data_IF_596154928442
#
_entry.id   IF_596154928442
#
_cell.length_a   1.000
_cell.length_b   1.000
_cell.length_c   1.000
_cell.angle_alpha   90.00
_cell.angle_beta   90.00
_cell.angle_gamma   90.00
#
_symmetry.space_group_name_H-M   'P 1'
#
loop_
_entity.id
_entity.type
_entity.pdbx_description
1 polymer ?
#
# COMPACT_ATOMS: atom_id res chain seq x y z
N UNK A 1 -22.25 9.40 60.37
CA UNK A 1 -23.15 9.91 58.75
C UNK A 1 -22.67 9.72 57.48
N UNK A 2 -23.11 8.81 57.35
CA UNK A 2 -22.41 7.70 56.04
C UNK A 2 -22.52 8.64 54.76
N UNK A 3 -21.12 8.57 54.07
CA UNK A 3 -21.07 9.09 52.61
C UNK A 3 -22.30 9.49 51.87
N UNK A 4 -22.95 8.21 51.51
CA UNK A 4 -24.40 8.10 51.04
C UNK A 4 -25.45 9.03 51.47
N UNK A 5 -25.16 9.48 52.85
CA UNK A 5 -26.15 11.00 52.65
C UNK A 5 -25.90 12.17 51.92
N UNK A 6 -24.57 12.63 51.76
CA UNK A 6 -24.35 13.66 50.95
C UNK A 6 -24.33 13.55 49.40
N UNK A 7 -24.43 12.35 49.10
CA UNK A 7 -24.77 12.10 47.62
C UNK A 7 -25.85 12.37 47.08
N UNK A 8 -27.15 12.08 48.42
CA UNK A 8 -28.56 12.55 47.94
C UNK A 8 -28.83 14.00 48.03
N UNK A 9 -27.80 14.81 48.98
CA UNK A 9 -28.15 16.01 49.27
C UNK A 9 -27.37 16.79 47.83
N UNK A 10 -26.32 16.29 47.32
CA UNK A 10 -25.17 17.09 46.32
C UNK A 10 -26.20 16.97 44.67
N UNK A 11 -27.75 16.12 44.54
CA UNK A 11 -28.41 16.44 43.82
C UNK A 11 -27.72 15.49 42.43
N UNK A 12 -28.72 15.00 41.62
CA UNK A 12 -28.78 14.23 40.46
C UNK A 12 -27.39 15.09 39.17
N UNK A 13 -26.94 14.10 38.52
CA UNK A 13 -25.91 14.72 37.50
C UNK A 13 -26.53 16.04 36.90
N UNK A 14 -26.38 16.80 37.09
CA UNK A 14 -26.49 18.40 36.51
C UNK A 14 -26.06 18.43 34.82
N UNK A 15 -26.57 19.61 34.48
CA UNK A 15 -26.17 19.75 33.35
C UNK A 15 -24.53 20.55 33.14
N UNK A 16 -23.88 20.52 33.85
CA UNK A 16 -22.35 20.75 33.99
C UNK A 16 -21.66 19.61 34.14
N UNK A 17 -21.96 18.61 35.12
CA UNK A 17 -21.34 17.41 35.06
C UNK A 17 -21.43 16.78 34.18
N UNK A 18 -22.38 16.59 33.71
CA UNK A 18 -22.72 15.63 32.13
C UNK A 18 -21.72 16.43 31.47
N UNK A 19 -21.72 17.71 30.86
CA UNK A 19 -20.95 18.09 29.52
C UNK A 19 -19.39 17.85 30.32
N UNK A 20 -19.20 18.41 31.21
CA UNK A 20 -17.73 17.75 32.06
C UNK A 20 -16.72 16.37 31.72
N UNK A 21 -18.37 15.65 32.18
CA UNK A 21 -18.31 14.02 31.59
C UNK A 21 -18.20 13.92 29.89
N UNK A 22 -18.79 14.41 29.12
CA UNK A 22 -18.70 14.47 27.54
C UNK A 22 -17.32 14.66 27.38
N UNK A 23 -16.74 15.74 27.91
CA UNK A 23 -15.51 16.39 27.39
C UNK A 23 -14.06 15.59 27.89
N UNK A 24 -14.40 14.75 29.36
CA UNK A 24 -13.52 14.01 29.59
C UNK A 24 -13.44 12.54 28.63
N UNK A 25 -14.87 12.20 28.19
CA UNK A 25 -14.88 10.95 27.13
C UNK A 25 -14.60 11.04 25.74
N UNK A 26 -14.91 12.05 25.29
CA UNK A 26 -14.11 12.37 23.99
C UNK A 26 -12.40 12.34 23.33
N UNK A 27 -11.95 12.71 24.19
CA UNK A 27 -10.21 12.43 24.05
C UNK A 27 -9.93 11.12 24.03
N UNK A 28 -10.79 10.24 24.91
CA UNK A 28 -10.36 9.15 25.68
C UNK A 28 -10.64 8.12 24.22
N UNK A 29 -11.84 8.38 23.55
CA UNK A 29 -12.64 7.96 22.52
C UNK A 29 -11.56 8.06 21.27
N UNK A 30 -11.06 9.23 20.87
CA UNK A 30 -10.52 9.59 19.71
C UNK A 30 -9.02 8.96 20.14
N UNK A 31 -8.47 8.55 21.06
CA UNK A 31 -7.16 8.19 21.40
C UNK A 31 -7.60 6.82 21.18
N UNK A 32 -8.74 6.34 21.30
CA UNK A 32 -8.70 4.70 20.98
C UNK A 32 -9.33 4.48 19.58
N UNK A 33 -9.69 5.33 18.59
CA UNK A 33 -9.68 5.57 17.28
C UNK A 33 -8.60 5.80 16.71
N UNK A 34 -7.70 6.44 17.13
CA UNK A 34 -6.26 6.54 16.84
C UNK A 34 -5.52 5.18 16.76
N UNK A 35 -5.73 4.72 18.02
CA UNK A 35 -4.83 3.38 17.82
C UNK A 35 -5.23 2.05 16.95
N UNK A 36 -6.83 2.38 16.80
CA UNK A 36 -7.77 1.48 15.92
C UNK A 36 -6.95 1.99 14.52
N UNK A 37 -6.88 3.03 13.93
CA UNK A 37 -6.76 3.51 12.69
C UNK A 37 -5.34 2.89 12.06
N UNK A 38 -4.27 3.10 13.36
CA UNK A 38 -2.87 2.78 13.03
C UNK A 38 -2.95 0.71 12.42
N UNK A 39 -3.58 0.26 12.87
CA UNK A 39 -3.41 -1.04 12.58
C UNK A 39 -4.02 -0.89 10.77
N UNK A 40 -4.64 0.03 10.21
CA UNK A 40 -5.57 -0.59 9.18
C UNK A 40 -3.94 -0.06 8.35
N UNK A 41 -3.67 1.45 8.77
CA UNK A 41 -2.50 1.70 8.13
C UNK A 41 -1.15 1.20 7.92
N UNK A 42 -0.87 0.26 8.64
CA UNK A 42 0.40 -0.27 8.88
C UNK A 42 0.78 -1.31 8.13
N UNK A 43 -0.18 -1.87 8.27
CA UNK A 43 -0.62 -3.59 7.28
C UNK A 43 0.15 -2.88 5.64
N UNK A 44 1.42 -3.35 5.48
CA UNK A 44 1.76 -3.35 3.80
C UNK A 44 1.96 -4.84 3.79
N UNK A 45 1.76 -5.18 3.07
CA UNK A 45 1.31 -6.92 2.03
C UNK A 45 2.77 -6.59 1.11
N UNK A 46 3.59 -7.84 0.81
CA UNK A 46 4.55 -7.84 -0.22
C UNK A 46 4.11 -7.49 -1.40
N UNK A 47 4.23 -6.96 -2.20
CA UNK A 47 4.37 -6.16 -3.82
C UNK A 47 5.49 -6.18 -4.71
N UNK A 48 5.15 -6.08 -5.80
CA UNK A 48 5.60 -5.92 -6.88
C UNK A 48 4.94 -5.07 -8.05
N UNK A 49 5.69 -4.68 -8.90
CA UNK A 49 5.02 -3.89 -10.13
C UNK A 49 4.34 -4.82 -10.88
N UNK A 50 2.76 -4.56 -11.79
CA UNK A 50 2.35 -5.21 -12.49
C UNK A 50 2.79 -5.12 -13.60
N UNK A 51 2.71 -6.03 -14.57
CA UNK A 51 3.43 -6.55 -16.16
C UNK A 51 2.09 -6.43 -16.71
N UNK A 52 2.00 -5.42 -17.72
CA UNK A 52 1.39 -5.01 -19.07
C UNK A 52 0.62 -5.88 -19.57
N UNK A 53 1.71 -6.69 -20.17
CA UNK A 53 1.17 -8.12 -21.01
C UNK A 53 0.62 -9.09 -20.93
N UNK A 54 0.35 -9.18 -19.26
CA UNK A 54 0.15 -10.22 -18.81
C UNK A 54 -1.24 -10.26 -17.99
N UNK A 55 -2.58 -10.73 -18.63
CA UNK A 55 -3.54 -10.31 -17.94
C UNK A 55 -4.37 -10.66 -16.54
N UNK A 56 -3.58 -12.29 -16.45
CA UNK A 56 -3.85 -12.95 -15.36
C UNK A 56 -2.55 -13.01 -13.84
N UNK A 57 -2.50 -11.05 -13.74
CA UNK A 57 -1.24 -10.86 -12.90
C UNK A 57 -1.23 -11.63 -11.58
N UNK A 58 -0.83 -12.75 -11.00
CA UNK A 58 -1.16 -12.32 -9.44
C UNK A 58 0.33 -12.62 -8.61
N UNK A 59 0.52 -11.98 -7.84
CA UNK A 59 1.67 -11.85 -6.91
C UNK A 59 2.80 -13.44 -6.92
N UNK A 60 1.86 -13.87 -6.62
CA UNK A 60 2.22 -15.84 -6.37
C UNK A 60 2.31 -16.32 -7.74
N UNK A 61 3.59 -16.74 -7.43
CA UNK A 61 4.28 -17.26 -9.25
C UNK A 61 3.21 -18.48 -9.04
N UNK A 62 2.55 -18.71 -10.67
CA UNK A 62 1.63 -19.93 -11.13
C UNK A 62 2.09 -20.62 -11.80
N UNK A 63 2.87 -20.79 -13.01
CA UNK A 63 4.11 -21.04 -13.59
C UNK A 63 4.88 -20.79 -14.02
N UNK A 64 5.83 -21.97 -14.69
CA UNK A 64 7.72 -21.44 -14.67
C UNK A 64 7.91 -20.52 -15.78
N UNK A 65 6.48 -19.89 -17.16
CA UNK A 65 6.59 -19.01 -17.48
C UNK A 65 7.00 -17.55 -16.56
N UNK A 66 5.83 -17.70 -15.80
CA UNK A 66 5.58 -16.70 -14.96
C UNK A 66 6.58 -16.01 -14.29
N UNK A 67 7.63 -17.24 -13.36
CA UNK A 67 8.73 -16.64 -12.99
C UNK A 67 9.80 -16.07 -14.27
N UNK A 68 10.03 -16.77 -14.99
CA UNK A 68 10.78 -16.00 -15.84
C UNK A 68 10.34 -14.93 -16.63
N UNK A 69 8.90 -14.48 -16.67
CA UNK A 69 8.56 -13.55 -16.97
C UNK A 69 9.14 -12.09 -15.58
N UNK A 70 8.64 -12.98 -14.46
CA UNK A 70 8.93 -11.50 -13.74
C UNK A 70 10.13 -11.39 -13.50
N UNK A 71 11.55 -12.70 -13.43
CA UNK A 71 12.86 -12.25 -13.39
C UNK A 71 13.31 -11.33 -14.42
N UNK A 72 12.76 -11.56 -16.08
CA UNK A 72 13.15 -10.70 -17.03
C UNK A 72 12.62 -8.85 -17.12
N UNK A 73 11.36 -9.02 -15.96
CA UNK A 73 10.83 -7.66 -16.11
C UNK A 73 11.00 -6.65 -15.49
N UNK A 74 11.25 -7.10 -13.64
CA UNK A 74 11.85 -6.70 -12.76
C UNK A 74 13.27 -6.86 -12.47
N UNK A 75 13.75 -5.49 -12.41
CA UNK A 75 15.24 -5.56 -11.51
C UNK A 75 15.39 -6.17 -10.31
N UNK A 76 16.47 -6.54 -9.99
CA UNK A 76 17.14 -7.07 -8.92
C UNK A 76 17.07 -5.63 -8.04
N UNK A 77 17.04 -5.94 -7.05
CA UNK A 77 16.86 -4.74 -5.75
C UNK A 77 18.97 -4.85 -5.52
N UNK A 78 19.69 -3.74 -6.08
CA UNK A 78 20.92 -3.70 -5.58
C UNK A 78 21.57 -3.92 -4.32
N UNK A 79 20.16 -2.96 -3.22
CA UNK A 79 20.61 -2.99 -1.67
C UNK A 79 20.30 -4.25 -1.43
N UNK A 80 19.67 -5.03 -1.74
CA UNK A 80 19.58 -6.95 -0.83
C UNK A 80 20.76 -7.94 -1.73
N UNK A 81 21.74 -7.35 -2.42
CA UNK A 81 22.68 -8.48 -3.16
C UNK A 81 23.83 -8.67 -1.66
N UNK A 82 23.67 -7.61 -0.74
CA UNK A 82 24.55 -7.86 0.46
C UNK A 82 24.19 -9.08 2.00
N UNK A 83 22.91 -9.13 1.52
CA UNK A 83 22.01 -10.04 2.67
C UNK A 83 21.84 -11.16 1.82
N UNK A 84 22.48 -12.53 2.10
CA UNK A 84 22.23 -13.61 1.40
C UNK A 84 20.74 -14.53 1.87
N UNK A 85 19.88 -14.10 1.50
CA UNK A 85 18.59 -14.74 1.61
C UNK A 85 17.00 -14.45 0.86
N UNK A 86 17.04 -14.02 -0.03
CA UNK A 86 15.98 -13.99 -0.50
C UNK A 86 16.54 -12.80 -1.75
N UNK A 87 16.38 -13.40 -3.36
CA UNK A 87 16.09 -12.53 -4.86
C UNK A 87 15.41 -11.51 -3.86
N UNK A 88 15.38 -10.06 -3.56
CA UNK A 88 14.63 -8.98 -3.63
C UNK A 88 14.02 -8.08 -4.86
N UNK A 89 13.48 -8.34 -5.54
CA UNK A 89 13.09 -7.40 -6.20
C UNK A 89 12.94 -6.42 -6.37
N UNK A 90 13.35 -5.65 -7.31
CA UNK A 90 12.69 -4.18 -6.92
C UNK A 90 11.38 -3.62 -7.08
N UNK A 91 10.24 -2.84 -6.13
CA UNK A 91 9.37 -3.03 -6.04
C UNK A 91 8.69 -1.52 -6.54
N UNK A 92 9.34 -0.78 -7.00
CA UNK A 92 9.07 0.35 -7.44
C UNK A 92 9.02 0.79 -9.21
N UNK A 93 10.25 -0.11 -9.52
CA UNK A 93 10.80 -0.15 -10.82
C UNK A 93 10.94 -0.96 -11.79
N UNK A 94 10.70 -1.15 -12.94
CA UNK A 94 10.70 -2.20 -13.93
C UNK A 94 11.32 -1.83 -15.61
N UNK A 95 12.10 -2.44 -16.17
CA UNK A 95 12.76 -2.21 -17.67
C UNK A 95 11.95 -2.05 -18.58
N UNK A 96 12.13 -0.64 -19.21
CA UNK A 96 12.06 -0.01 -20.22
C UNK A 96 11.77 -0.80 -21.54
N UNK A 97 12.52 -1.40 -22.00
CA UNK A 97 12.73 -2.31 -22.94
C UNK A 97 11.36 -3.44 -22.50
N UNK A 98 11.07 -4.13 -21.66
CA UNK A 98 9.84 -4.95 -21.26
C UNK A 98 8.50 -4.15 -21.68
N UNK A 99 8.05 -3.04 -21.10
CA UNK A 99 7.58 -1.70 -21.06
C UNK A 99 6.90 -1.24 -22.61
N UNK A 100 8.09 -0.98 -23.18
CA UNK A 100 7.91 -0.88 -24.81
C UNK A 100 7.59 -1.65 -25.53
N UNK A 101 7.87 -3.31 -25.48
CA UNK A 101 7.79 -3.85 -26.03
C UNK A 101 6.02 -4.93 -25.63
N UNK A 102 5.70 -4.54 -24.48
CA UNK A 102 4.38 -5.24 -24.11
C UNK A 102 3.28 -4.12 -24.25
N UNK A 103 3.57 -2.49 -24.82
CA UNK A 103 2.89 -1.36 -24.88
C UNK A 103 2.67 -1.78 -26.49
N UNK A 104 3.82 -2.04 -27.62
CA UNK A 104 3.65 -2.76 -28.90
C UNK A 104 2.59 -3.70 -28.83
N UNK A 105 2.05 -4.40 -28.03
CA UNK A 105 1.55 -5.79 -28.44
C UNK A 105 0.35 -5.31 -27.95
N UNK A 106 -0.34 -3.79 -27.04
CA UNK A 106 -1.47 -3.51 -27.14
C UNK A 106 -1.86 -2.90 -28.45
N UNK A 107 -1.35 -2.48 -29.40
CA UNK A 107 -1.75 -1.97 -30.32
C UNK A 107 -2.04 -2.81 -31.09
N UNK A 108 -1.08 -3.72 -30.93
CA UNK A 108 -1.54 -4.75 -32.14
C UNK A 108 -2.81 -5.66 -31.73
N UNK A 109 -3.64 -5.89 -30.63
CA UNK A 109 -5.03 -6.28 -30.51
C UNK A 109 -5.81 -5.72 -30.87
N UNK A 110 -5.56 -4.23 -31.21
CA UNK A 110 -6.65 -3.64 -31.99
C UNK A 110 -7.00 -4.18 -33.73
N UNK A 111 -6.10 -4.84 -34.43
CA UNK A 111 -6.26 -5.48 -35.20
C UNK A 111 -6.34 -6.90 -36.00
N UNK A 112 -6.28 -7.63 -34.88
CA UNK A 112 -6.19 -8.66 -34.65
C UNK A 112 -7.75 -9.63 -34.21
N UNK A 113 -8.50 -10.10 -34.86
CA UNK A 113 -9.30 -11.29 -33.54
C UNK A 113 -9.18 -11.83 -33.25
N UNK A 114 -9.74 -12.43 -32.13
CA UNK A 114 -9.67 -13.56 -31.31
C UNK A 114 -8.29 -14.13 -30.74
N UNK A 115 -9.08 -14.77 -29.55
CA UNK A 115 -7.57 -14.89 -28.52
C UNK A 115 -6.92 -15.59 -29.15
N UNK A 116 -5.23 -15.11 -28.71
CA UNK A 116 -4.29 -15.92 -29.45
C UNK A 116 -4.41 -17.42 -27.82
N UNK A 117 -3.34 -18.01 -28.92
CA UNK A 117 -3.54 -19.70 -27.91
C UNK A 117 -2.39 -19.25 -27.20
N UNK A 118 -2.05 -20.39 -26.02
CA UNK A 118 -1.11 -20.91 -25.45
C UNK A 118 0.42 -20.98 -25.96
N UNK A 119 0.61 -21.17 -27.35
CA UNK A 119 1.79 -21.40 -28.29
C UNK A 119 2.27 -19.94 -28.38
N UNK A 120 1.35 -19.13 -28.68
CA UNK A 120 1.30 -17.83 -29.72
C UNK A 120 2.41 -16.36 -28.72
N UNK A 121 2.32 -17.22 -27.64
CA UNK A 121 2.11 -16.01 -26.05
C UNK A 121 3.54 -16.37 -26.36
N UNK A 122 4.65 -17.70 -26.37
CA UNK A 122 5.81 -17.75 -25.85
C UNK A 122 6.46 -17.35 -27.23
N UNK A 123 5.97 -17.27 -28.57
CA UNK A 123 6.49 -16.89 -29.73
C UNK A 123 6.24 -15.31 -29.22
N UNK A 124 5.30 -14.31 -28.95
CA UNK A 124 5.38 -13.01 -28.34
C UNK A 124 6.41 -12.61 -27.26
N UNK A 125 5.95 -13.70 -26.57
CA UNK A 125 7.74 -13.29 -24.96
C UNK A 125 8.69 -13.33 -25.36
N UNK A 126 8.99 -14.36 -26.57
CA UNK A 126 10.48 -14.63 -27.28
C UNK A 126 10.86 -13.28 -27.73
N UNK A 127 9.99 -12.42 -28.38
CA UNK A 127 10.03 -11.68 -29.04
C UNK A 127 9.94 -10.15 -28.20
N UNK A 128 9.45 -10.12 -27.06
CA UNK A 128 9.29 -8.56 -26.12
C UNK A 128 10.94 -9.10 -25.70
N UNK A 129 11.33 -10.40 -25.49
CA UNK A 129 12.92 -10.30 -24.89
C UNK A 129 13.81 -10.45 -25.70
N UNK A 130 13.17 -10.02 -27.93
CA UNK A 130 14.07 -9.44 -28.52
C UNK A 130 14.43 -8.16 -28.67
N UNK A 131 13.65 -7.29 -27.71
CA UNK A 131 13.73 -5.80 -27.30
C UNK A 131 15.31 -5.48 -26.66
N UNK A 132 15.32 -7.09 -25.53
CA UNK A 132 16.66 -6.97 -25.02
C UNK A 132 17.70 -7.53 -26.13
N UNK A 133 18.24 -6.59 -26.67
CA UNK A 133 19.47 -6.82 -27.96
C UNK A 133 20.82 -7.10 -27.05
N UNK A 134 20.18 -8.15 -25.72
CA UNK A 134 21.48 -8.91 -25.93
C UNK A 134 22.20 -8.08 -24.48
N UNK A 135 21.72 -6.95 -24.39
CA UNK A 135 22.24 -5.86 -22.91
C UNK A 135 22.37 -6.67 -21.42
N UNK A 136 23.73 -6.11 -21.16
CA UNK A 136 23.96 -6.75 -19.90
C UNK A 136 22.91 -6.05 -18.95
N UNK A 137 22.73 -6.60 -17.78
CA UNK A 137 21.54 -6.37 -16.84
C UNK A 137 21.68 -4.82 -16.64
N UNK A 138 23.49 -4.26 -16.45
CA UNK A 138 23.81 -3.02 -15.89
C UNK A 138 23.39 -2.11 -16.69
N UNK A 139 23.02 -2.29 -17.92
CA UNK A 139 22.93 -1.24 -18.93
C UNK A 139 21.43 -1.38 -19.77
N UNK A 140 20.38 -1.69 -18.98
CA UNK A 140 19.54 -2.06 -19.06
C UNK A 140 18.71 -0.51 -18.51
N UNK A 141 17.58 0.25 -19.25
CA UNK A 141 16.91 1.37 -18.38
C UNK A 141 15.76 1.17 -18.06
N UNK A 142 15.45 1.58 -16.44
CA UNK A 142 14.63 1.48 -15.62
C UNK A 142 13.57 2.46 -15.64
N UNK A 143 11.96 2.19 -15.60
CA UNK A 143 11.15 3.35 -15.49
C UNK A 143 10.13 2.57 -14.18
N UNK A 144 9.28 3.83 -13.87
CA UNK A 144 8.59 3.99 -12.49
C UNK A 144 7.32 3.00 -12.90
N UNK A 145 6.64 2.05 -12.28
CA UNK A 145 5.64 1.51 -12.56
C UNK A 145 4.39 2.25 -11.88
N UNK A 146 3.41 2.41 -12.44
CA UNK A 146 1.89 2.75 -11.84
C UNK A 146 0.89 1.93 -11.58
N UNK A 147 1.17 0.36 -11.40
CA UNK A 147 0.05 -0.59 -11.16
C UNK A 147 1.00 -1.83 -10.58
N UNK A 148 0.66 -2.24 -9.18
CA UNK A 148 0.95 -3.48 -8.75
C UNK A 148 0.16 -4.46 -8.47
N UNK A 149 0.65 -5.67 -7.94
CA UNK A 149 0.31 -7.04 -7.56
C UNK A 149 0.92 -7.03 -6.65
N UNK A 150 -0.32 -7.31 -5.34
CA UNK A 150 -0.18 -7.52 -3.80
C UNK A 150 -0.41 -8.73 -3.51
N UNK A 151 0.43 -9.26 -2.76
CA UNK A 151 0.75 -11.00 -1.78
C UNK A 151 -0.73 -10.75 -1.24
N UNK A 152 -1.87 -11.48 -1.40
CA UNK A 152 -2.67 -11.97 -0.53
C UNK A 152 -3.37 -13.19 0.40
N UNK A 153 -1.93 -13.46 0.86
CA UNK A 153 -1.59 -14.70 1.54
C UNK A 153 -2.04 -14.16 3.10
N UNK A 154 -2.03 -13.16 3.18
CA UNK A 154 -2.59 -12.75 4.90
C UNK A 154 -3.75 -11.67 4.86
N UNK A 155 -3.72 -10.74 3.96
CA UNK A 155 -4.63 -9.75 3.77
C UNK A 155 -5.15 -9.45 2.41
N UNK A 156 -6.38 -9.89 2.07
CA UNK A 156 -7.25 -9.52 0.77
C UNK A 156 -6.84 -8.07 0.12
N UNK A 157 -7.26 -7.10 0.88
CA UNK A 157 -7.48 -5.46 1.32
C UNK A 157 -6.97 -5.25 1.85
N UNK A 158 -5.94 -3.88 2.00
CA UNK A 158 -5.65 -2.96 3.21
C UNK A 158 -5.76 -1.66 2.49
N UNK A 159 -6.05 -0.68 3.29
CA UNK A 159 -6.19 0.50 2.86
C UNK A 159 -4.47 1.05 1.84
N UNK A 160 -3.55 0.53 2.33
CA UNK A 160 -2.50 0.28 1.67
C UNK A 160 -2.69 0.05 0.34
N UNK A 161 -3.03 -1.02 -0.09
CA UNK A 161 -3.63 -1.61 -1.70
C UNK A 161 -4.76 -0.89 -1.96
N UNK A 162 -5.40 -0.30 -1.01
CA UNK A 162 -6.88 0.22 -1.67
C UNK A 162 -6.22 1.50 -2.32
N UNK A 163 -5.46 2.69 -1.69
CA UNK A 163 -5.19 4.10 -2.47
C UNK A 163 -3.69 3.55 -3.15
N UNK A 164 -3.02 2.49 -3.04
CA UNK A 164 -1.83 2.32 -3.73
C UNK A 164 -0.80 3.11 -3.44
N UNK A 165 -1.13 3.28 -2.33
CA UNK A 165 0.27 4.24 -1.45
C UNK A 165 1.63 3.57 -0.90
N UNK A 166 2.24 2.99 -2.54
CA UNK A 166 3.59 2.72 -2.49
C UNK A 166 4.89 3.85 -2.89
N UNK A 167 6.04 2.89 -3.08
CA UNK A 167 7.17 3.70 -3.33
C UNK A 167 7.31 5.34 -3.20
N UNK A 168 7.14 6.65 -3.86
CA UNK A 168 7.31 7.79 -3.49
C UNK A 168 6.23 8.28 -2.62
N UNK A 169 4.80 7.35 -2.47
CA UNK A 169 3.72 7.85 -1.51
C UNK A 169 3.82 7.08 -0.11
N UNK A 170 4.37 6.18 -0.29
CA UNK A 170 4.72 5.93 1.25
C UNK A 170 5.13 7.07 2.31
N UNK A 171 5.48 8.02 2.12
CA UNK A 171 5.68 9.42 3.09
C UNK A 171 4.29 9.87 3.38
N UNK A 172 3.03 9.15 2.83
CA UNK A 172 1.84 9.53 2.96
C UNK A 172 1.13 9.19 4.27
N UNK A 173 1.68 8.08 4.56
CA UNK A 173 1.68 7.01 5.96
C UNK A 173 2.30 7.72 6.98
N UNK A 174 3.59 8.55 7.02
CA UNK A 174 4.47 9.42 7.84
C UNK A 174 3.31 10.75 7.78
N UNK A 175 3.05 11.21 7.25
CA UNK A 175 2.32 12.37 6.87
C UNK A 175 0.83 12.43 7.88
N UNK A 176 -0.02 11.18 7.39
CA UNK A 176 -1.34 10.46 8.48
C UNK A 176 -0.85 10.63 9.94
N UNK A 177 0.34 10.04 10.51
CA UNK A 177 0.90 9.78 11.60
C UNK A 177 0.83 11.47 12.30
N UNK A 178 1.50 12.32 11.67
CA UNK A 178 1.62 13.58 12.25
C UNK A 178 0.79 14.48 12.33
N UNK A 179 0.04 14.26 11.41
CA UNK A 179 -1.29 15.40 11.33
C UNK A 179 -2.02 14.59 12.25
N UNK A 180 -2.03 13.79 12.96
CA UNK A 180 -2.97 12.77 14.45
C UNK A 180 -2.22 13.99 15.55
N UNK A 181 -1.00 13.84 15.50
CA UNK A 181 -0.45 14.74 16.56
C UNK A 181 -0.22 16.05 16.51
N UNK A 182 -0.25 16.58 15.65
CA UNK A 182 -0.74 17.88 15.20
C UNK A 182 -2.34 18.27 15.71
N UNK A 183 -2.98 17.51 15.50
CA UNK A 183 -4.56 17.26 15.72
C UNK A 183 -5.17 17.21 17.35
N UNK A 184 -4.42 16.36 18.18
CA UNK A 184 -3.63 16.19 19.71
C UNK A 184 -3.47 17.69 20.49
N UNK A 185 -2.68 18.39 20.04
CA UNK A 185 -2.02 19.32 20.79
C UNK A 185 -2.95 20.58 20.12
N UNK A 186 -3.44 20.94 19.21
CA UNK A 186 -4.59 21.78 18.96
C UNK A 186 -6.09 21.41 19.80
N UNK A 187 -6.22 20.54 19.73
CA UNK A 187 -7.53 19.53 20.61
C UNK A 187 -7.61 19.60 21.88
N UNK A 188 -6.10 19.26 22.72
CA UNK A 188 -6.35 20.10 23.83
C UNK A 188 -5.89 20.77 24.49
N UNK A 189 -5.62 21.66 23.69
CA UNK A 189 -5.82 23.55 24.19
C UNK A 189 -7.42 23.78 23.91
N UNK A 190 -8.05 23.11 22.53
CA UNK A 190 -9.61 23.95 22.67
C UNK A 190 -10.30 23.24 23.44
N UNK A 191 -10.28 21.72 23.97
CA UNK A 191 -11.20 21.30 24.89
C UNK A 191 -11.01 21.93 26.17
N UNK A 192 -9.52 21.97 26.79
CA UNK A 192 -8.99 22.82 27.75
C UNK A 192 -9.92 23.94 28.31
N UNK A 193 -9.82 25.02 26.94
CA UNK A 193 -10.79 26.30 27.35
C UNK A 193 -12.19 25.89 27.68
N UNK A 194 -12.62 25.13 27.04
CA UNK A 194 -13.72 24.59 26.86
C UNK A 194 -14.66 24.30 28.20
N UNK A 195 -13.66 23.70 29.20
CA UNK A 195 -14.07 23.11 30.29
C UNK A 195 -13.82 23.52 31.29
N UNK A 196 -13.57 24.79 31.18
CA UNK A 196 -13.14 26.52 32.10
C UNK A 196 -14.33 26.96 31.67
N UNK A 197 -15.23 26.96 30.86
CA UNK A 197 -16.40 27.55 30.51
C UNK A 197 -17.73 26.68 31.26
#
# INVERSE_FOLDING_TARGET
MKFDDLLVAVGEFGSYQRRVYFLLCLPAILCGAQVLSAVFIMAMPSYRCKIPAYTNDTYKIQSSIHEDLVNMSIPLDSSSAQTASSTAFSKCFVYSDVLRATQKQSDLWTSAEGALSSSLWRAAAMNMTSGSNGKPERQRETEECHEWVYDKSEFDSTAMTEFDVVCEDTILRSICNSVVFVGALFGSVAMGIIADV
#
